data_IF_282254036271
#
_entry.id   IF_282254036271
#
_cell.length_a   1.000
_cell.length_b   1.000
_cell.length_c   1.000
_cell.angle_alpha   90.00
_cell.angle_beta   90.00
_cell.angle_gamma   90.00
#
_symmetry.space_group_name_H-M   'P 1'
#
loop_
_entity.id
_entity.type
_entity.pdbx_description
1 polymer ?
#
# COMPACT_ATOMS: atom_id res chain seq x y z
N UNK A 1 -33.13 -0.25 5.98
CA UNK A 1 -32.41 0.56 4.79
C UNK A 1 -31.22 1.36 5.66
N UNK A 2 -30.19 1.01 5.95
CA UNK A 2 -29.14 1.58 7.00
C UNK A 2 -28.75 2.36 6.06
N UNK A 3 -29.08 3.84 6.38
CA UNK A 3 -27.54 4.97 5.68
C UNK A 3 -26.48 5.05 5.99
N UNK A 4 -25.86 4.53 4.90
CA UNK A 4 -24.20 4.13 5.44
C UNK A 4 -23.23 5.85 5.10
N UNK A 5 -23.54 6.73 5.79
CA UNK A 5 -23.50 8.14 6.64
C UNK A 5 -21.67 7.74 7.10
N UNK A 6 -21.05 7.40 5.50
CA UNK A 6 -19.23 7.78 5.85
C UNK A 6 -18.56 8.99 6.22
N UNK A 7 -17.86 8.64 7.72
CA UNK A 7 -17.36 9.88 7.56
C UNK A 7 -16.76 11.09 6.81
N UNK A 8 -16.94 12.12 6.26
CA UNK A 8 -15.97 12.88 6.05
C UNK A 8 -14.76 12.95 7.03
N UNK A 9 -13.13 12.47 6.93
CA UNK A 9 -12.36 12.74 8.35
C UNK A 9 -11.78 13.98 7.62
N UNK A 10 -11.51 15.13 8.75
CA UNK A 10 -10.64 16.23 8.81
C UNK A 10 -9.27 15.72 8.72
N UNK A 11 -8.57 16.00 7.70
CA UNK A 11 -6.93 15.94 7.42
C UNK A 11 -6.48 17.11 7.97
N UNK A 12 -6.33 18.44 8.44
CA UNK A 12 -6.06 19.17 9.03
C UNK A 12 -5.37 18.83 10.42
N UNK A 13 -5.47 18.37 11.19
CA UNK A 13 -5.00 17.51 12.47
C UNK A 13 -3.88 16.67 12.18
N UNK A 14 -4.47 15.68 11.17
CA UNK A 14 -3.62 14.46 11.00
C UNK A 14 -2.34 15.26 10.17
N UNK A 15 -2.69 15.70 9.50
CA UNK A 15 -1.35 16.87 8.63
C UNK A 15 -0.19 17.38 9.71
N UNK A 16 -1.14 18.61 10.60
CA UNK A 16 -0.19 18.86 11.68
C UNK A 16 0.41 18.02 12.33
N UNK A 17 0.25 16.73 12.51
CA UNK A 17 0.75 15.75 13.08
C UNK A 17 1.68 15.09 12.33
N UNK A 18 1.43 15.09 11.55
CA UNK A 18 3.02 14.34 10.45
C UNK A 18 3.81 15.61 9.82
N UNK A 19 3.63 16.68 10.08
CA UNK A 19 4.23 17.83 9.94
C UNK A 19 5.78 17.63 11.12
N UNK A 20 5.55 17.13 12.41
CA UNK A 20 5.83 17.20 13.52
C UNK A 20 6.53 15.58 13.26
N UNK A 21 6.21 14.40 12.88
CA UNK A 21 6.63 13.40 12.57
C UNK A 21 7.63 13.31 11.59
N UNK A 22 7.70 13.89 10.47
CA UNK A 22 8.68 14.13 9.53
C UNK A 22 9.71 15.01 9.91
N UNK A 23 9.11 15.71 10.49
CA UNK A 23 10.60 16.81 10.97
C UNK A 23 11.61 15.80 12.15
N UNK A 24 10.76 15.08 12.64
CA UNK A 24 11.83 14.23 14.08
C UNK A 24 12.29 12.44 13.08
N UNK A 25 11.91 12.38 12.16
CA UNK A 25 11.70 10.64 11.62
C UNK A 25 13.61 10.83 11.33
N UNK A 26 14.14 9.70 11.94
CA UNK A 26 15.22 9.07 12.02
C UNK A 26 14.93 8.14 10.60
N UNK A 27 16.05 8.11 9.58
CA UNK A 27 15.76 7.30 8.22
C UNK A 27 16.76 5.92 8.66
N UNK A 28 17.28 6.02 9.83
CA UNK A 28 18.36 4.79 9.92
C UNK A 28 18.10 3.79 11.11
N UNK A 29 16.45 3.94 11.06
CA UNK A 29 15.62 3.12 12.15
C UNK A 29 14.70 1.87 11.13
N UNK A 30 14.64 2.60 9.95
CA UNK A 30 13.65 1.78 8.88
C UNK A 30 14.47 1.15 7.98
N UNK A 31 14.04 -0.11 7.70
CA UNK A 31 14.62 -0.88 6.69
C UNK A 31 13.40 -1.41 5.85
N UNK A 32 13.73 -1.60 4.58
CA UNK A 32 12.89 -2.58 3.33
C UNK A 32 13.32 -3.32 2.88
N UNK A 33 12.95 -4.56 2.51
CA UNK A 33 13.68 -5.64 2.65
C UNK A 33 13.23 -6.86 1.18
N UNK A 34 14.05 -6.42 0.00
CA UNK A 34 13.44 -7.31 -1.20
C UNK A 34 14.40 -8.35 -1.60
N UNK A 35 13.67 -8.94 -2.31
CA UNK A 35 15.13 -10.02 -3.21
C UNK A 35 15.48 -9.35 -4.29
N UNK A 36 15.21 -7.85 -4.59
CA UNK A 36 15.87 -7.42 -5.92
C UNK A 36 17.71 -7.83 -6.39
N UNK A 37 17.82 -7.79 -7.56
CA UNK A 37 19.15 -8.56 -7.42
C UNK A 37 20.14 -7.69 -7.37
N UNK A 38 21.36 -7.61 -7.28
CA UNK A 38 22.54 -6.75 -7.38
C UNK A 38 22.43 -5.48 -8.18
N UNK A 39 22.03 -6.17 -9.88
CA UNK A 39 22.10 -5.54 -10.65
C UNK A 39 20.37 -4.09 -10.48
N UNK A 40 19.42 -4.89 -10.91
CA UNK A 40 18.67 -4.37 -10.25
C UNK A 40 18.27 -3.36 -8.99
N UNK A 41 19.45 -3.49 -8.15
CA UNK A 41 19.48 -2.51 -7.31
C UNK A 41 20.46 -1.18 -7.38
N UNK A 42 21.46 -1.76 -8.28
CA UNK A 42 22.41 -0.48 -8.81
C UNK A 42 21.77 0.18 -9.84
N UNK A 43 20.53 0.04 -10.36
CA UNK A 43 19.80 0.73 -10.79
C UNK A 43 19.14 1.86 -10.24
N UNK A 44 18.62 1.34 -8.87
CA UNK A 44 18.09 1.92 -7.82
C UNK A 44 18.69 3.60 -7.52
N UNK A 45 17.70 4.32 -6.95
CA UNK A 45 18.35 5.67 -6.44
C UNK A 45 18.68 5.30 -5.42
N UNK A 46 19.92 5.94 -4.74
CA UNK A 46 20.63 6.36 -3.48
C UNK A 46 19.85 7.08 -2.52
N UNK A 47 19.44 6.62 -1.09
CA UNK A 47 18.73 7.08 -0.27
C UNK A 47 19.11 8.71 -0.32
N UNK A 48 18.05 9.81 -0.19
CA UNK A 48 17.62 10.78 -0.13
C UNK A 48 18.26 11.56 -1.89
N UNK A 49 18.88 10.89 -3.27
CA UNK A 49 18.42 11.39 -4.50
C UNK A 49 17.39 11.90 -5.19
N UNK A 50 17.20 12.51 -5.83
CA UNK A 50 16.27 13.01 -6.63
C UNK A 50 16.43 12.50 -7.64
N UNK A 51 14.88 12.21 -7.78
CA UNK A 51 14.53 11.52 -9.47
C UNK A 51 14.71 11.82 -10.81
N UNK A 52 14.74 13.49 -10.56
CA UNK A 52 15.78 13.97 -12.04
C UNK A 52 16.92 13.68 -12.47
N UNK A 53 17.67 13.20 -11.10
CA UNK A 53 18.95 12.25 -11.68
C UNK A 53 18.68 11.27 -12.23
N UNK A 54 18.02 10.55 -12.59
CA UNK A 54 17.73 9.35 -13.30
C UNK A 54 17.22 9.12 -14.61
N UNK A 55 16.59 10.42 -14.86
CA UNK A 55 15.93 10.50 -16.24
C UNK A 55 14.89 9.03 -15.92
N UNK A 56 14.47 8.90 -15.34
CA UNK A 56 13.15 7.43 -15.03
C UNK A 56 11.74 8.03 -14.36
N UNK A 57 11.05 8.24 -15.55
CA UNK A 57 9.58 8.55 -15.30
C UNK A 57 8.73 7.59 -14.19
N UNK A 58 9.05 6.59 -14.29
CA UNK A 58 8.48 5.54 -13.33
C UNK A 58 9.56 4.93 -12.70
N UNK A 59 9.08 4.72 -11.09
CA UNK A 59 9.98 4.16 -10.00
C UNK A 59 9.29 3.28 -9.69
N UNK A 60 10.00 1.62 -9.64
CA UNK A 60 9.04 0.51 -8.84
C UNK A 60 9.10 1.22 -7.13
N UNK A 61 8.52 0.35 -6.43
CA UNK A 61 7.71 0.73 -4.73
C UNK A 61 9.38 0.93 -4.35
N UNK A 62 10.36 0.17 -4.94
CA UNK A 62 11.83 0.02 -3.69
C UNK A 62 12.65 0.97 -4.06
N UNK A 63 11.98 1.91 -5.49
CA UNK A 63 13.23 2.72 -5.15
C UNK A 63 12.63 4.47 -4.82
N UNK A 64 11.08 4.70 -4.89
CA UNK A 64 10.10 5.46 -4.22
C UNK A 64 10.63 5.58 -2.53
N UNK A 65 10.41 4.00 -1.77
CA UNK A 65 11.04 3.61 -0.75
C UNK A 65 12.75 4.80 -0.51
N UNK A 66 13.54 4.33 -1.14
CA UNK A 66 14.43 4.46 -0.81
C UNK A 66 15.07 6.05 -1.38
N UNK A 67 13.67 6.80 -2.00
CA UNK A 67 14.01 8.45 -2.31
C UNK A 67 13.39 8.80 -0.89
N UNK A 68 12.33 7.76 0.06
CA UNK A 68 11.59 8.42 0.78
C UNK A 68 12.95 8.16 2.70
N UNK A 69 14.01 7.63 1.94
CA UNK A 69 15.09 7.50 3.02
C UNK A 69 15.16 5.91 3.70
N UNK A 70 14.35 5.39 3.00
CA UNK A 70 14.45 3.22 3.59
C UNK A 70 15.62 3.14 3.03
N UNK A 71 16.33 2.80 3.73
CA UNK A 71 17.26 1.55 2.99
C UNK A 71 16.81 0.03 3.12
N UNK A 72 17.03 -0.30 1.53
CA UNK A 72 16.73 -1.10 1.21
C UNK A 72 17.65 -2.49 1.37
N UNK A 73 17.54 -3.93 1.56
CA UNK A 73 18.36 -4.89 1.90
C UNK A 73 17.53 -6.35 0.63
N UNK A 74 18.62 -6.69 0.62
CA UNK A 74 18.22 -8.48 -0.59
C UNK A 74 18.28 -9.21 0.60
N UNK A 75 17.13 -10.51 0.18
CA UNK A 75 16.69 -11.45 0.96
C UNK A 75 18.33 -12.59 0.58
N UNK A 76 18.54 -12.25 -0.83
CA UNK A 76 19.95 -12.72 -1.01
C UNK A 76 21.14 -13.24 -0.35
N UNK A 77 21.39 -12.18 0.46
CA UNK A 77 22.69 -12.31 1.69
C UNK A 77 21.87 -12.25 2.90
N UNK A 78 21.90 -13.90 3.47
CA UNK A 78 21.20 -13.96 4.85
C UNK A 78 22.57 -13.22 6.02
N UNK A 79 23.64 -12.67 5.45
CA UNK A 79 24.49 -12.23 6.34
C UNK A 79 24.01 -10.86 7.06
N UNK A 80 23.16 -9.94 6.27
CA UNK A 80 23.04 -8.84 6.66
C UNK A 80 21.59 -8.99 7.88
N UNK A 81 21.02 -10.60 7.75
CA UNK A 81 19.56 -10.51 8.55
C UNK A 81 19.42 -10.21 10.05
N UNK A 82 20.98 -11.07 10.30
CA UNK A 82 21.64 -10.74 11.90
C UNK A 82 21.56 -9.07 12.50
N UNK A 83 21.62 -8.15 11.74
CA UNK A 83 21.58 -7.01 11.89
C UNK A 83 20.42 -6.46 12.19
N UNK A 84 18.99 -7.06 11.90
CA UNK A 84 18.08 -5.93 11.85
C UNK A 84 17.08 -6.04 13.21
N UNK A 85 17.57 -6.91 14.17
CA UNK A 85 16.79 -7.37 15.57
C UNK A 85 16.28 -5.74 16.12
N UNK A 86 16.72 -4.87 15.75
CA UNK A 86 16.25 -3.45 16.34
C UNK A 86 15.67 -2.54 15.05
N UNK A 87 15.47 -2.76 13.90
CA UNK A 87 15.00 -2.07 12.95
C UNK A 87 13.43 -2.37 12.66
N UNK A 88 12.44 -1.67 12.14
CA UNK A 88 11.39 -1.64 12.00
C UNK A 88 11.67 -2.78 10.14
N UNK A 89 11.42 -3.28 10.33
CA UNK A 89 11.28 -3.92 8.86
C UNK A 89 10.08 -4.18 7.97
N UNK A 90 9.85 -4.07 7.07
CA UNK A 90 8.70 -4.41 6.07
C UNK A 90 9.89 -5.04 5.12
N UNK A 91 9.06 -6.34 5.00
CA UNK A 91 9.13 -7.31 3.48
C UNK A 91 7.89 -7.22 2.34
N UNK A 92 8.70 -6.79 0.91
CA UNK A 92 7.92 -7.00 -0.28
C UNK A 92 8.77 -8.68 -0.13
N UNK A 93 7.14 -9.50 -0.91
CA UNK A 93 6.72 -11.19 -1.25
C UNK A 93 6.93 -11.23 -2.98
N UNK A 94 7.23 -9.87 -3.79
CA UNK A 94 6.90 -10.01 -5.20
C UNK A 94 7.83 -10.88 -5.97
N UNK A 95 8.91 -10.81 -5.36
CA UNK A 95 10.24 -11.04 -5.72
C UNK A 95 10.68 -12.85 -5.20
N UNK A 96 10.24 -12.91 -4.14
CA UNK A 96 9.68 -14.78 -3.71
C UNK A 96 9.69 -15.61 -4.33
N UNK A 97 8.73 -15.14 -5.23
CA UNK A 97 8.04 -16.01 -6.60
C UNK A 97 9.47 -16.27 -7.41
N UNK A 98 10.17 -15.45 -8.02
CA UNK A 98 11.34 -15.52 -8.86
C UNK A 98 12.20 -16.84 -8.83
N UNK A 99 12.13 -17.22 -7.38
CA UNK A 99 13.06 -18.09 -7.05
C UNK A 99 12.13 -19.45 -6.64
N UNK A 100 11.53 -19.83 -7.76
CA UNK A 100 10.96 -21.07 -7.52
C UNK A 100 10.53 -21.87 -6.49
N UNK A 101 9.28 -22.53 -6.96
CA UNK A 101 8.33 -23.59 -6.22
C UNK A 101 9.53 -24.42 -5.27
N UNK A 102 10.57 -24.81 -5.28
CA UNK A 102 11.36 -25.26 -4.17
C UNK A 102 11.65 -24.61 -3.28
N UNK A 103 11.70 -23.73 -3.10
CA UNK A 103 12.19 -22.68 -2.27
C UNK A 103 11.81 -23.05 -0.72
N UNK A 104 10.80 -23.32 -0.48
CA UNK A 104 9.91 -24.11 0.84
C UNK A 104 10.04 -25.00 1.21
N UNK A 105 10.93 -25.86 0.23
CA UNK A 105 11.19 -27.86 0.19
C UNK A 105 12.68 -27.40 1.04
N UNK A 106 13.72 -26.25 1.34
CA UNK A 106 14.71 -25.95 1.30
C UNK A 106 14.43 -25.30 3.00
N UNK A 107 14.72 -26.25 4.27
CA UNK A 107 14.58 -26.18 5.07
C UNK A 107 15.61 -24.79 5.86
N UNK A 108 16.80 -24.41 5.69
CA UNK A 108 17.76 -23.35 5.79
C UNK A 108 17.01 -22.32 5.27
N UNK A 109 16.42 -22.15 3.89
CA UNK A 109 15.69 -20.63 3.57
C UNK A 109 14.33 -20.65 4.17
N UNK A 110 13.54 -21.61 4.84
CA UNK A 110 12.66 -21.23 5.92
C UNK A 110 13.28 -20.88 6.71
N UNK A 111 14.06 -21.18 7.79
CA UNK A 111 14.90 -21.20 9.09
C UNK A 111 15.10 -19.45 8.64
N UNK A 112 16.03 -19.33 7.57
CA UNK A 112 16.25 -17.61 7.22
C UNK A 112 15.24 -16.55 7.20
N UNK A 113 13.89 -16.96 6.46
CA UNK A 113 12.73 -16.29 6.58
C UNK A 113 12.24 -16.30 7.55
N UNK A 114 11.91 -17.23 8.85
CA UNK A 114 11.41 -17.46 9.80
C UNK A 114 11.84 -16.35 10.73
N UNK A 115 13.59 -16.16 10.70
CA UNK A 115 14.31 -14.89 11.23
C UNK A 115 14.43 -14.06 10.67
N UNK A 116 13.84 -13.17 9.85
CA UNK A 116 13.62 -12.00 9.44
C UNK A 116 12.29 -11.95 9.73
N UNK A 117 11.24 -12.63 9.42
CA UNK A 117 9.75 -12.46 10.01
C UNK A 117 9.41 -12.52 11.44
N UNK A 118 10.35 -12.66 12.27
CA UNK A 118 10.42 -12.39 13.51
C UNK A 118 10.07 -11.38 13.88
N UNK A 119 11.40 -10.64 13.19
CA UNK A 119 11.70 -8.95 13.52
C UNK A 119 10.86 -8.57 11.87
N UNK A 120 10.24 -8.70 11.79
CA UNK A 120 9.09 -8.05 10.17
C UNK A 120 8.23 -7.43 11.40
N UNK A 121 8.16 -6.16 10.83
CA UNK A 121 6.87 -5.27 11.19
C UNK A 121 5.73 -5.65 10.57
N UNK A 122 5.95 -5.15 9.06
CA UNK A 122 5.32 -5.05 7.89
C UNK A 122 5.29 -6.25 6.73
N UNK A 123 4.58 -7.04 5.95
CA UNK A 123 4.43 -7.58 4.95
C UNK A 123 3.45 -7.23 3.84
N UNK A 124 4.30 -6.81 2.91
CA UNK A 124 3.52 -6.25 1.86
C UNK A 124 3.62 -7.64 0.26
N UNK A 125 2.22 -7.83 -0.09
CA UNK A 125 2.08 -8.54 -1.24
C UNK A 125 1.29 -8.31 -2.15
N UNK A 126 2.35 -7.69 -3.44
CA UNK A 126 2.50 -7.03 -4.62
C UNK A 126 1.88 -7.66 -5.61
N UNK A 127 1.09 -7.07 -6.48
CA UNK A 127 0.57 -7.40 -8.00
C UNK A 127 0.13 -8.82 -8.21
N UNK A 128 -0.40 -9.61 -6.92
CA UNK A 128 -0.95 -11.19 -7.19
C UNK A 128 -1.31 -11.11 -8.64
N UNK A 129 -2.29 -10.39 -9.28
CA UNK A 129 -3.07 -10.69 -10.68
C UNK A 129 -1.82 -10.98 -11.64
N UNK A 130 -0.68 -10.22 -11.81
CA UNK A 130 -0.01 -10.68 -13.06
C UNK A 130 1.20 -11.94 -12.15
N UNK A 131 1.36 -11.93 -11.10
CA UNK A 131 1.55 -13.52 -10.96
C UNK A 131 1.26 -15.10 -11.40
N UNK A 132 2.13 -15.62 -11.93
CA UNK A 132 0.97 -17.04 -12.33
C UNK A 132 1.03 -18.20 -10.62
N UNK A 133 1.58 -17.92 -9.41
CA UNK A 133 2.04 -18.70 -8.74
C UNK A 133 1.83 -17.84 -7.22
N UNK A 134 1.48 -16.74 -7.17
CA UNK A 134 1.18 -15.78 -5.87
C UNK A 134 0.77 -16.92 -4.87
N UNK A 135 -0.34 -17.29 -5.20
CA UNK A 135 -1.40 -18.03 -3.89
C UNK A 135 -0.39 -19.12 -3.37
N UNK A 136 0.58 -20.16 -4.74
CA UNK A 136 1.49 -20.81 -3.75
C UNK A 136 2.39 -20.28 -3.52
N UNK A 137 3.00 -19.22 -3.36
CA UNK A 137 4.22 -18.81 -2.41
C UNK A 137 3.54 -18.23 -1.25
N UNK A 138 2.46 -17.22 -1.45
CA UNK A 138 1.84 -17.03 -0.48
C UNK A 138 1.49 -17.98 0.72
N UNK A 139 0.90 -19.05 0.40
CA UNK A 139 0.42 -20.35 1.30
C UNK A 139 1.68 -20.90 1.75
N UNK A 140 2.95 -21.10 0.84
CA UNK A 140 3.81 -21.39 1.69
C UNK A 140 4.94 -20.29 2.72
N UNK A 141 4.52 -19.06 2.73
CA UNK A 141 5.13 -18.54 3.36
C UNK A 141 4.28 -18.34 4.46
N UNK A 142 2.69 -18.67 4.54
CA UNK A 142 1.98 -18.61 5.45
C UNK A 142 2.06 -19.52 6.39
N UNK A 143 2.00 -20.69 5.59
CA UNK A 143 2.57 -22.02 6.72
C UNK A 143 3.25 -22.68 7.61
N UNK A 144 4.68 -22.34 6.18
CA UNK A 144 6.20 -22.59 6.83
C UNK A 144 7.01 -21.90 7.72
N UNK A 145 6.65 -20.42 7.29
CA UNK A 145 7.29 -19.18 7.92
C UNK A 145 6.60 -18.23 8.70
N UNK A 146 4.93 -18.04 8.62
CA UNK A 146 4.55 -17.00 9.49
C UNK A 146 3.78 -17.96 10.38
N UNK A 147 2.77 -18.91 10.27
CA UNK A 147 2.41 -19.78 11.65
C UNK A 147 3.00 -20.49 12.61
N UNK A 148 4.23 -20.93 11.97
CA UNK A 148 5.34 -21.65 13.03
C UNK A 148 5.64 -20.58 14.40
N UNK A 149 5.65 -18.93 13.74
CA UNK A 149 6.23 -18.09 14.38
C UNK A 149 5.38 -17.65 16.10
N UNK A 150 4.58 -17.90 15.77
CA UNK A 150 3.09 -17.78 16.64
C UNK A 150 2.78 -16.18 17.01
N UNK A 151 3.12 -15.32 15.87
CA UNK A 151 3.05 -13.55 16.09
C UNK A 151 2.06 -13.17 15.62
N UNK A 152 1.14 -12.19 16.58
CA UNK A 152 -0.22 -11.92 15.90
C UNK A 152 -0.35 -10.30 15.95
N UNK A 153 1.34 -9.69 16.23
CA UNK A 153 1.27 -8.05 16.00
C UNK A 153 1.75 -7.60 14.84
N UNK A 154 2.03 -8.46 13.86
CA UNK A 154 2.06 -7.81 12.21
C UNK A 154 0.92 -7.26 11.31
N UNK A 155 1.63 -6.34 10.72
CA UNK A 155 0.63 -5.59 9.41
C UNK A 155 0.66 -6.57 8.32
N UNK A 156 -0.15 -6.99 7.24
CA UNK A 156 -0.33 -8.39 6.56
C UNK A 156 -0.86 -6.91 5.18
N UNK A 157 -0.40 -6.41 3.84
CA UNK A 157 -0.52 -5.72 3.13
C UNK A 157 -0.99 -6.10 1.65
N UNK A 158 -2.22 -6.81 1.09
CA UNK A 158 -1.72 -7.15 -0.12
C UNK A 158 -2.88 -6.07 -0.87
N UNK A 159 -2.22 -5.99 -2.34
CA UNK A 159 -2.09 -5.58 -3.50
C UNK A 159 -2.48 -6.40 -4.71
N UNK A 160 -3.88 -6.69 -5.05
CA UNK A 160 -4.49 -8.06 -5.76
C UNK A 160 -3.92 -7.40 -7.14
N UNK A 161 -3.95 -6.62 -7.95
CA UNK A 161 -3.87 -6.17 -9.24
C UNK A 161 -5.22 -6.42 -9.75
N UNK A 162 -5.24 -6.45 -11.15
CA UNK A 162 -6.44 -6.60 -11.75
C UNK A 162 -7.03 -8.10 -11.77
N UNK A 163 -7.46 -8.34 -11.07
CA UNK A 163 -8.13 -9.27 -10.55
C UNK A 163 -8.92 -10.29 -12.06
N UNK A 164 -9.68 -9.41 -13.03
CA UNK A 164 -10.01 -10.26 -14.42
C UNK A 164 -9.09 -10.60 -14.74
N UNK A 165 -7.77 -10.48 -14.73
CA UNK A 165 -6.64 -11.62 -15.32
C UNK A 165 -6.60 -13.15 -15.04
N UNK A 166 -7.38 -13.06 -13.73
CA UNK A 166 -7.15 -14.33 -13.10
C UNK A 166 -8.75 -15.40 -13.52
N UNK A 167 -8.23 -16.70 -12.81
CA UNK A 167 -9.76 -16.92 -13.13
C UNK A 167 -10.26 -16.96 -11.94
N UNK A 168 -11.97 -17.34 -11.44
CA UNK A 168 -12.24 -17.11 -10.74
C UNK A 168 -12.05 -18.13 -9.51
N UNK A 169 -11.83 -19.14 -9.71
CA UNK A 169 -11.80 -19.82 -8.29
C UNK A 169 -10.08 -19.63 -8.04
N UNK A 170 -9.08 -18.74 -8.68
CA UNK A 170 -8.30 -18.80 -8.39
C UNK A 170 -8.24 -17.06 -7.43
N UNK A 171 -8.84 -16.60 -7.94
CA UNK A 171 -9.89 -15.33 -7.04
C UNK A 171 -10.11 -15.55 -5.58
N UNK A 172 -10.85 -16.63 -5.78
CA UNK A 172 -11.85 -17.10 -4.84
C UNK A 172 -11.09 -18.02 -3.52
N UNK A 173 -9.75 -18.79 -4.18
CA UNK A 173 -8.10 -19.17 -3.13
C UNK A 173 -7.81 -18.06 -2.59
N UNK A 174 -7.14 -16.93 -3.39
CA UNK A 174 -6.73 -16.19 -3.08
C UNK A 174 -6.97 -15.33 -1.67
N UNK A 175 -8.68 -15.08 -2.08
CA UNK A 175 -9.14 -14.53 -0.90
C UNK A 175 -9.11 -14.97 0.11
N UNK A 176 -9.22 -16.38 0.28
CA UNK A 176 -9.59 -16.97 1.65
C UNK A 176 -8.27 -17.56 2.25
N UNK A 177 -6.81 -17.26 1.03
CA UNK A 177 -5.69 -17.29 1.83
C UNK A 177 -5.40 -16.11 2.42
N UNK A 178 -5.80 -14.77 1.62
CA UNK A 178 -5.72 -13.54 2.72
C UNK A 178 -6.09 -13.56 3.50
N UNK A 179 -7.70 -14.45 4.29
CA UNK A 179 -8.39 -14.06 5.18
C UNK A 179 -7.76 -15.18 6.45
N UNK A 180 -7.29 -16.04 6.26
CA UNK A 180 -6.22 -17.29 6.89
C UNK A 180 -5.27 -16.50 7.99
N UNK A 181 -4.33 -15.08 6.50
CA UNK A 181 -3.56 -14.45 7.43
C UNK A 181 -3.86 -13.45 8.68
N UNK A 182 -4.99 -13.21 8.51
CA UNK A 182 -5.80 -12.40 10.05
C UNK A 182 -5.65 -13.41 11.03
N UNK A 183 -5.28 -14.27 11.32
CA UNK A 183 -5.13 -15.59 12.14
C UNK A 183 -3.67 -14.93 12.67
N UNK A 184 -2.71 -14.72 12.03
CA UNK A 184 -1.36 -14.15 12.58
C UNK A 184 -1.44 -12.57 12.44
N UNK A 185 -2.01 -11.56 12.40
CA UNK A 185 -1.90 -10.33 12.18
C UNK A 185 -3.34 -9.52 11.84
N UNK A 186 -2.92 -8.22 11.66
CA UNK A 186 -3.72 -7.33 11.12
C UNK A 186 -3.67 -7.57 9.24
N UNK A 187 -4.77 -7.56 8.38
CA UNK A 187 -4.36 -7.97 7.00
C UNK A 187 -5.30 -6.67 6.58
N UNK A 188 -4.58 -5.66 5.75
CA UNK A 188 -5.11 -4.84 5.10
C UNK A 188 -4.99 -4.84 3.23
N UNK A 189 -6.31 -4.92 2.66
CA UNK A 189 -6.61 -4.92 1.45
C UNK A 189 -6.40 -3.60 0.97
N UNK A 190 -5.74 -3.20 -0.42
CA UNK A 190 -5.46 -1.65 -0.99
C UNK A 190 -5.98 -2.10 -2.13
N UNK A 191 -7.06 -1.61 -2.72
CA UNK A 191 -7.03 -1.89 -4.33
C UNK A 191 -7.19 -0.18 -4.88
N UNK A 192 -7.20 0.02 -5.95
CA UNK A 192 -7.52 0.96 -7.05
C UNK A 192 -9.48 1.33 -7.06
N UNK A 193 -9.65 2.09 -7.84
CA UNK A 193 -11.71 2.01 -7.69
C UNK A 193 -11.18 1.65 -8.83
N UNK A 194 -10.62 0.57 -10.26
CA UNK A 194 -10.99 0.35 -11.18
C UNK A 194 -11.13 -1.25 -10.63
N UNK A 195 -10.14 -2.03 -9.32
CA UNK A 195 -9.21 -3.22 -9.08
C UNK A 195 -10.67 -3.18 -8.28
N UNK A 196 -11.26 -2.63 -7.58
CA UNK A 196 -12.39 -2.76 -6.64
C UNK A 196 -14.01 -3.26 -7.10
N UNK A 197 -13.72 -2.32 -8.08
CA UNK A 197 -14.80 -2.34 -8.81
C UNK A 197 -15.09 -3.61 -9.62
N UNK A 198 -13.75 -4.14 -10.44
CA UNK A 198 -13.47 -5.92 -10.65
C UNK A 198 -13.87 -6.54 -10.31
N UNK A 199 -12.97 -6.52 -9.15
CA UNK A 199 -13.27 -7.83 -7.75
C UNK A 199 -14.47 -8.02 -7.65
N UNK A 200 -15.21 -6.81 -7.02
CA UNK A 200 -17.18 -6.81 -6.81
C UNK A 200 -17.52 -7.52 -8.37
N UNK A 201 -17.36 -7.02 -9.25
CA UNK A 201 -17.95 -7.85 -10.60
C UNK A 201 -17.70 -9.30 -10.75
N UNK A 202 -16.48 -9.89 -10.05
CA UNK A 202 -16.19 -11.27 -10.23
C UNK A 202 -16.85 -11.98 -9.12
N UNK A 203 -16.91 -11.23 -7.99
CA UNK A 203 -17.62 -12.13 -6.57
C UNK A 203 -19.02 -12.13 -6.79
N UNK A 204 -19.71 -11.08 -7.83
CA UNK A 204 -21.35 -11.15 -7.89
C UNK A 204 -21.62 -11.89 -9.62
N UNK A 205 -20.16 -12.45 -10.18
CA UNK A 205 -21.24 -13.02 -11.26
C UNK A 205 -20.96 -12.38 -12.69
N UNK A 206 -21.02 -11.15 -12.51
CA UNK A 206 -20.38 -9.95 -13.21
C UNK A 206 -20.20 -9.99 -14.45
N UNK A 207 -20.25 -10.46 -15.85
CA UNK A 207 -19.92 -10.44 -17.17
C UNK A 207 -18.92 -9.41 -17.43
N UNK A 208 -17.83 -9.97 -18.13
CA UNK A 208 -16.75 -8.16 -18.44
C UNK A 208 -17.80 -7.65 -19.54
N UNK A 209 -17.64 -6.40 -19.54
CA UNK A 209 -17.69 -5.58 -20.79
C UNK A 209 -19.38 -5.11 -20.82
N UNK A 210 -20.35 -5.64 -19.54
CA UNK A 210 -21.54 -5.48 -18.75
C UNK A 210 -21.27 -3.79 -18.70
N UNK A 211 -21.95 -3.04 -19.59
CA UNK A 211 -21.82 -1.28 -19.02
C UNK A 211 -22.80 -1.32 -17.54
N UNK A 212 -21.57 -1.00 -16.53
CA UNK A 212 -21.44 -0.34 -15.76
C UNK A 212 -22.65 1.08 -15.84
N UNK A 213 -23.25 1.01 -15.71
CA UNK A 213 -24.19 2.30 -15.72
C UNK A 213 -23.37 3.43 -14.68
N UNK A 214 -23.05 4.78 -15.30
CA UNK A 214 -22.19 5.64 -14.21
C UNK A 214 -23.21 5.99 -12.62
N UNK A 215 -22.22 4.67 -12.01
CA UNK A 215 -23.21 4.52 -10.54
C UNK A 215 -22.90 5.65 -9.71
N UNK A 216 -23.99 6.16 -9.25
CA UNK A 216 -23.89 7.15 -7.92
C UNK A 216 -22.49 6.89 -6.82
N UNK A 217 -22.10 7.65 -6.03
CA UNK A 217 -21.02 7.44 -5.61
C UNK A 217 -21.48 6.61 -4.25
N UNK A 218 -22.96 6.99 -4.09
CA UNK A 218 -22.94 5.46 -3.10
C UNK A 218 -23.38 4.35 -3.38
N UNK A 219 -23.75 4.25 -4.73
CA UNK A 219 -23.90 2.36 -5.39
C UNK A 219 -22.42 2.00 -5.50
N UNK A 220 -20.98 2.99 -5.65
CA UNK A 220 -19.96 2.13 -5.39
C UNK A 220 -19.70 1.76 -3.85
N UNK A 221 -19.78 2.53 -2.91
CA UNK A 221 -19.66 2.65 -1.78
C UNK A 221 -20.38 1.56 -0.99
N UNK A 222 -21.53 1.14 -1.67
CA UNK A 222 -22.01 -0.02 -1.51
C UNK A 222 -21.46 -1.34 -1.99
N UNK A 223 -20.99 -1.35 -3.13
CA UNK A 223 -20.44 -2.82 -3.58
C UNK A 223 -19.09 -2.52 -2.93
N UNK A 224 -18.35 -1.68 -2.42
CA UNK A 224 -16.98 -1.44 -2.00
C UNK A 224 -17.25 -1.87 -0.57
N UNK A 225 -18.58 -2.23 0.27
CA UNK A 225 -18.33 -2.40 1.67
C UNK A 225 -19.41 -3.98 1.83
N UNK A 226 -19.57 -4.21 0.00
CA UNK A 226 -19.82 -5.68 0.10
C UNK A 226 -18.54 -6.77 -0.14
N UNK A 227 -17.61 -6.37 -1.02
CA UNK A 227 -15.99 -6.91 -0.65
C UNK A 227 -15.35 -6.83 0.18
N UNK A 228 -15.88 -5.77 1.60
CA UNK A 228 -15.02 -6.19 2.83
C UNK A 228 -15.87 -7.09 3.57
N UNK A 229 -17.09 -7.16 3.71
CA UNK A 229 -18.32 -8.10 4.16
C UNK A 229 -17.94 -9.51 3.88
N UNK A 230 -17.30 -9.89 2.49
CA UNK A 230 -17.02 -11.03 2.38
C UNK A 230 -15.77 -11.24 2.52
N UNK A 231 -14.36 -10.58 3.16
CA UNK A 231 -13.54 -11.06 3.55
C UNK A 231 -13.13 -11.22 5.15
N UNK A 232 -12.63 -12.04 5.89
CA UNK A 232 -12.36 -11.99 7.02
C UNK A 232 -11.48 -11.00 7.14
N UNK A 233 -10.83 -10.08 7.01
CA UNK A 233 -9.71 -8.45 7.31
C UNK A 233 -10.39 -7.86 7.99
N UNK A 234 -9.22 -6.98 8.43
CA UNK A 234 -8.86 -5.88 9.76
C UNK A 234 -9.77 -4.18 8.77
N UNK A 235 -9.08 -4.33 7.50
CA UNK A 235 -9.29 -2.95 6.45
C UNK A 235 -9.17 -3.52 5.13
N UNK A 236 -10.22 -2.84 4.40
CA UNK A 236 -10.67 -2.40 3.21
C UNK A 236 -9.72 -1.29 3.00
N UNK A 237 -9.07 -0.79 2.17
CA UNK A 237 -8.86 0.70 1.94
C UNK A 237 -9.10 0.87 0.18
N UNK A 238 -9.70 1.66 -0.36
CA UNK A 238 -9.93 2.05 -1.98
C UNK A 238 -9.48 3.52 -2.08
N UNK A 239 -8.88 3.24 -2.93
CA UNK A 239 -7.84 4.56 -3.37
C UNK A 239 -8.02 4.75 -4.97
N UNK A 240 -8.40 6.48 -5.00
CA UNK A 240 -8.48 7.04 -5.99
C UNK A 240 -7.63 8.10 -5.92
N UNK A 241 -7.92 8.81 -7.58
CA UNK A 241 -7.10 9.87 -7.61
C UNK A 241 -7.66 11.25 -6.46
N UNK A 242 -8.39 11.36 -6.00
CA UNK A 242 -9.16 12.22 -5.15
C UNK A 242 -9.64 11.92 -4.06
N UNK A 243 -9.23 10.70 -3.50
CA UNK A 243 -9.67 10.36 -1.46
C UNK A 243 -9.22 8.48 -1.53
N UNK A 244 -9.12 8.39 -0.60
CA UNK A 244 -9.27 7.17 0.29
C UNK A 244 -10.67 6.80 0.84
N UNK A 245 -10.77 5.79 0.57
CA UNK A 245 -12.02 4.96 1.62
C UNK A 245 -11.26 4.14 2.31
N UNK A 246 -11.74 3.73 3.88
CA UNK A 246 -11.34 3.05 4.65
C UNK A 246 -12.71 2.62 5.31
N UNK A 247 -12.98 1.06 4.91
CA UNK A 247 -14.07 0.34 5.48
C UNK A 247 -12.69 -0.51 6.73
N UNK A 248 -12.94 -0.76 8.00
CA UNK A 248 -12.83 -1.41 8.81
C UNK A 248 -14.24 -1.72 10.10
N UNK A 249 -13.79 -2.43 10.68
CA UNK A 249 -14.97 -3.14 12.00
C UNK A 249 -14.93 -1.86 13.10
N UNK A 250 -14.24 -1.22 13.06
CA UNK A 250 -13.56 -0.11 13.83
C UNK A 250 -14.57 1.22 13.82
N UNK A 251 -14.04 1.62 12.36
CA UNK A 251 -14.09 3.05 11.54
C UNK A 251 -14.31 2.83 10.39
N UNK A 252 -15.10 3.94 9.90
CA UNK A 252 -15.40 3.96 8.38
C UNK A 252 -15.51 5.25 7.91
N UNK A 253 -14.45 5.55 7.09
CA UNK A 253 -14.15 7.05 6.82
C UNK A 253 -13.63 7.04 4.95
N UNK A 254 -13.71 8.81 4.60
CA UNK A 254 -13.15 8.87 3.46
C UNK A 254 -12.11 10.29 3.71
N UNK A 255 -11.39 9.98 3.20
CA UNK A 255 -10.03 10.73 3.58
C UNK A 255 -9.21 11.56 2.01
N UNK A 256 -9.92 12.80 1.99
CA UNK A 256 -9.89 13.51 0.66
C UNK A 256 -8.54 14.28 0.29
N UNK A 257 -7.87 13.92 -0.96
CA UNK A 257 -6.59 14.46 -1.21
C UNK A 257 -6.59 15.94 -0.94
N UNK A 258 -5.81 16.56 -1.14
CA UNK A 258 -5.58 18.45 -1.21
C UNK A 258 -6.57 18.75 -2.90
N UNK A 259 -7.39 19.37 -2.96
CA UNK A 259 -7.99 19.82 -4.32
C UNK A 259 -6.89 20.88 -4.53
N UNK A 260 -6.52 20.48 -6.14
CA UNK A 260 -5.62 20.93 -7.22
C UNK A 260 -6.20 20.58 -8.36
N UNK A 261 -6.20 21.79 -9.11
CA UNK A 261 -6.67 22.03 -11.07
C UNK A 261 -6.87 20.32 -11.21
N UNK A 262 -8.16 20.51 -11.94
CA UNK A 262 -8.77 19.62 -12.45
C UNK A 262 -8.97 18.58 -13.14
N UNK A 263 -7.62 17.91 -13.81
CA UNK A 263 -7.14 17.02 -14.63
C UNK A 263 -5.75 15.92 -13.86
N UNK A 264 -5.52 15.66 -12.93
CA UNK A 264 -4.41 14.47 -12.37
C UNK A 264 -5.07 13.51 -12.63
N UNK A 265 -5.42 12.85 -13.75
CA UNK A 265 -5.24 11.05 -14.59
C UNK A 265 -4.08 10.66 -13.26
N UNK A 266 -4.76 9.68 -12.94
CA UNK A 266 -3.89 8.46 -12.12
C UNK A 266 -2.69 8.38 -13.39
N UNK A 267 -1.69 8.92 -12.54
CA UNK A 267 -0.18 8.98 -13.44
C UNK A 267 -0.26 7.04 -13.01
N UNK A 268 0.63 6.65 -13.95
CA UNK A 268 0.74 4.96 -14.28
C UNK A 268 1.69 4.45 -13.23
N UNK A 269 2.28 5.51 -12.43
CA UNK A 269 3.22 5.23 -10.58
C UNK A 269 1.90 5.55 -9.65
N UNK A 270 1.15 5.64 -9.44
CA UNK A 270 0.12 6.46 -8.56
C UNK A 270 0.01 5.46 -7.69
N UNK A 271 0.08 4.54 -8.09
CA UNK A 271 -0.37 3.09 -7.15
C UNK A 271 0.68 2.75 -6.09
N UNK A 272 1.80 2.45 -6.93
CA UNK A 272 3.15 2.80 -6.05
C UNK A 272 3.62 3.63 -5.14
N UNK A 273 3.25 4.96 -5.56
CA UNK A 273 3.54 6.06 -4.93
C UNK A 273 2.74 6.23 -3.70
N UNK A 274 1.41 5.73 -3.85
CA UNK A 274 0.70 5.64 -2.51
C UNK A 274 0.75 4.44 -1.71
N UNK A 275 1.09 3.02 -2.12
CA UNK A 275 1.96 2.12 -1.59
C UNK A 275 3.35 2.57 -0.64
N UNK A 276 3.98 3.15 -1.39
CA UNK A 276 4.90 3.29 -0.98
C UNK A 276 4.79 4.10 0.60
N UNK A 277 3.93 5.84 0.29
CA UNK A 277 3.49 6.37 1.29
C UNK A 277 2.88 5.58 2.64
N UNK A 278 1.99 4.63 2.49
CA UNK A 278 1.28 4.09 3.38
C UNK A 278 1.81 3.28 3.83
N UNK A 279 3.11 2.53 2.92
CA UNK A 279 3.77 1.20 3.62
C UNK A 279 4.67 2.05 4.77
N UNK A 280 5.56 3.36 4.24
CA UNK A 280 6.39 4.24 5.58
C UNK A 280 5.26 4.72 6.81
N UNK A 281 4.06 5.22 6.55
CA UNK A 281 2.90 5.05 7.53
C UNK A 281 3.81 4.05 8.72
N UNK A 282 2.87 2.78 7.98
CA UNK A 282 3.02 1.32 8.88
C UNK A 282 4.61 1.64 9.48
N UNK A 283 5.57 1.13 8.68
CA UNK A 283 6.99 1.12 9.33
C UNK A 283 7.27 2.47 10.40
N UNK A 284 7.08 3.47 10.44
CA UNK A 284 6.91 4.45 11.33
C UNK A 284 5.65 4.84 12.64
N UNK A 285 4.69 3.55 12.99
CA UNK A 285 3.98 3.06 13.71
C UNK A 285 3.13 3.44 13.72
N UNK A 286 2.37 4.37 12.77
CA UNK A 286 1.42 5.61 12.49
C UNK A 286 -0.18 4.71 12.87
N UNK A 287 -0.91 5.25 13.05
CA UNK A 287 -2.21 4.87 12.90
C UNK A 287 -2.65 4.79 12.07
N UNK A 288 -3.79 4.37 10.89
CA UNK A 288 -4.07 4.07 10.20
C UNK A 288 -4.44 5.05 8.99
N UNK A 289 -5.28 6.05 9.87
CA UNK A 289 -5.68 7.60 9.08
C UNK A 289 -4.02 8.52 8.91
N UNK A 290 -3.06 8.25 9.66
CA UNK A 290 -2.22 8.61 9.21
C UNK A 290 -1.24 8.06 7.98
N UNK A 291 -1.21 6.75 8.13
CA UNK A 291 -0.80 5.75 6.81
C UNK A 291 -1.29 6.27 5.86
N UNK A 292 -2.90 6.78 5.65
CA UNK A 292 -3.62 6.74 4.52
C UNK A 292 -3.33 8.21 4.04
N UNK A 293 -2.63 9.24 5.32
CA UNK A 293 -2.38 10.67 4.89
C UNK A 293 -0.94 10.80 4.02
N UNK A 294 -0.56 9.77 4.35
CA UNK A 294 1.23 9.86 4.11
C UNK A 294 1.15 8.53 2.62
N UNK A 295 0.14 8.04 2.24
CA UNK A 295 -0.12 7.60 1.35
C UNK A 295 -0.59 8.82 0.23
N UNK A 296 -1.24 9.44 0.67
CA UNK A 296 -1.99 10.37 -0.29
C UNK A 296 -1.09 11.54 -0.63
N UNK A 297 -0.29 12.00 0.74
CA UNK A 297 0.49 12.85 0.61
C UNK A 297 2.06 12.47 -0.78
N UNK A 298 2.50 11.39 -0.25
CA UNK A 298 3.79 11.01 -1.80
C UNK A 298 3.01 10.61 -3.04
N UNK A 299 1.90 10.76 -2.73
CA UNK A 299 1.22 10.46 -4.32
C UNK A 299 0.76 11.89 -4.30
N UNK A 300 0.04 12.32 -4.15
CA UNK A 300 0.19 13.94 -4.40
C UNK A 300 1.34 14.82 -5.08
N UNK A 301 2.65 14.64 -4.05
CA UNK A 301 3.57 15.68 -3.81
C UNK A 301 4.11 15.40 -5.50
N UNK A 302 4.13 14.02 -6.21
CA UNK A 302 4.57 13.73 -7.15
C UNK A 302 3.49 13.89 -8.28
N UNK A 303 2.02 14.28 -8.70
CA UNK A 303 0.93 14.04 -9.42
C UNK A 303 1.45 15.90 -9.46
N UNK A 304 1.35 16.63 -8.64
CA UNK A 304 1.35 17.99 -8.53
C UNK A 304 2.08 18.75 -8.49
N UNK A 305 3.52 18.51 -8.04
CA UNK A 305 4.87 19.38 -7.88
C UNK A 305 5.94 19.19 -8.76
N UNK A 306 5.46 17.57 -9.53
CA UNK A 306 6.46 16.78 -10.17
C UNK A 306 8.06 16.77 -9.82
N UNK A 307 8.08 16.89 -8.39
CA UNK A 307 9.25 16.75 -7.53
C UNK A 307 8.74 15.69 -6.99
N UNK A 308 9.78 14.72 -7.00
CA UNK A 308 10.78 13.29 -6.08
C UNK A 308 10.08 13.59 -4.85
N UNK A 309 9.44 12.35 -3.96
CA UNK A 309 9.14 12.04 -2.55
C UNK A 309 10.23 12.64 -1.80
N UNK A 310 11.12 12.91 -1.89
CA UNK A 310 12.10 13.84 -1.17
C UNK A 310 11.25 14.46 0.40
N UNK A 311 11.92 13.90 1.40
CA UNK A 311 11.42 14.83 2.54
C UNK A 311 11.23 16.09 2.92
N UNK A 312 11.89 16.98 2.19
CA UNK A 312 11.38 18.38 2.12
C UNK A 312 10.42 18.83 1.35
N UNK A 313 10.14 17.84 -0.16
CA UNK A 313 9.20 18.00 -0.83
C UNK A 313 7.91 17.71 -0.02
N UNK A 314 8.19 16.58 0.81
CA UNK A 314 6.70 15.99 1.61
C UNK A 314 6.35 16.87 2.62
N UNK A 315 7.27 18.00 2.95
CA UNK A 315 6.68 18.63 4.13
C UNK A 315 6.22 19.95 3.42
N UNK A 316 6.91 20.27 2.73
CA UNK A 316 6.25 21.45 1.76
C UNK A 316 5.03 21.48 0.98
N UNK A 317 4.66 20.00 0.55
CA UNK A 317 3.46 19.81 -0.15
C UNK A 317 2.09 19.46 1.11
N UNK A 318 2.68 19.36 2.76
CA UNK A 318 1.92 19.27 3.58
C UNK A 318 1.18 20.60 4.37
N UNK A 319 2.51 21.60 4.13
CA UNK A 319 2.63 22.39 4.75
C UNK A 319 0.98 23.57 3.36
N UNK A 320 1.51 23.16 2.18
CA UNK A 320 0.48 23.46 0.87
C UNK A 320 -0.55 23.01 1.58
N UNK A 321 -0.71 22.23 1.69
CA UNK A 321 -2.53 21.19 1.89
C UNK A 321 -2.75 21.89 3.13
N UNK A 322 -2.25 21.87 4.14
CA UNK A 322 -2.29 23.13 5.43
C UNK A 322 -3.17 24.29 5.61
N UNK A 323 -2.32 25.15 4.48
CA UNK A 323 -2.62 26.30 3.82
C UNK A 323 -4.10 26.67 2.94
N UNK A 324 -4.34 25.22 2.57
CA UNK A 324 -5.61 25.34 1.50
C UNK A 324 -6.82 24.98 1.85
N UNK A 325 -6.16 24.23 3.34
CA UNK A 325 -7.63 24.10 4.07
C UNK A 325 -7.73 25.02 5.37
N UNK A 326 -7.12 25.98 5.27
CA UNK A 326 -7.43 26.87 6.32
C UNK A 326 -7.75 28.02 5.42
N UNK A 327 -8.40 28.51 3.91
CA UNK A 327 -9.03 29.33 3.19
C UNK A 327 -10.53 29.11 4.13
N UNK A 328 -10.80 30.49 4.15
CA UNK A 328 -12.33 30.37 4.33
C UNK A 328 -13.10 30.40 2.84
N UNK A 329 -14.43 29.61 3.02
CA UNK A 329 -14.68 28.92 1.87
C UNK A 329 -15.66 29.70 1.19
N UNK A 330 -15.18 30.87 1.16
CA UNK A 330 -15.51 32.31 -0.13
C UNK A 330 -15.39 32.03 -0.94
N UNK A 331 -13.32 31.14 -1.18
CA UNK A 331 -13.29 30.85 -2.78
C UNK A 331 -13.34 29.91 -3.13
N UNK A 332 -14.88 29.64 -3.49
CA UNK A 332 -15.14 28.47 -4.71
C UNK A 332 -14.63 28.62 -5.86
N UNK A 333 -12.79 28.33 -6.11
CA UNK A 333 -12.20 27.96 -7.68
C UNK A 333 -12.68 27.41 -7.99
N UNK A 334 -13.87 26.91 -8.26
CA UNK A 334 -15.10 26.00 -8.81
C UNK A 334 -15.96 26.11 -8.92
N UNK A 335 -16.54 26.97 -9.77
CA UNK A 335 -18.13 26.94 -10.68
C UNK A 335 -18.01 25.62 -11.09
N UNK A 336 -18.79 24.92 -10.73
CA UNK A 336 -19.73 23.92 -11.59
C UNK A 336 -20.33 24.44 -13.30
N UNK A 337 -19.74 24.44 -14.00
CA UNK A 337 -20.15 24.65 -15.84
C UNK A 337 -20.25 23.13 -16.35
#
# INVERSE_FOLDING_TARGET
MVAYNMEIKNAGPILGDLLTVFKNFNIDEHVYVSSATAEERSALPRAGASISDFGITELPLPGILSILGIRSLTLNSCQGLQALSRLNVMVSTVEIEKHKRDLFKDSEFIKDLQSLFRDCRAVAFDDWATLSEASVAWDGLLTDVIAPLGKTDQEYIFYLGDAMQKLFFEVDEALDLISAFSLHGKVTVALDENEAVKLWMILNGVQPGTAIDEQSFSDLKRKYFSIFRTMNIANLLIYSANDVILYSDDEQFVLSRRKVDHNLEMASDARQNFIAGYSLGLLMRLNIGHCIAVGLVVFGSKGELKFGPERNNLCDYIQSWVRDLQRPDGVQLYQDD
#
